data_IF_815600787221
#
_entry.id   IF_815600787221
#
_cell.length_a   1.000
_cell.length_b   1.000
_cell.length_c   1.000
_cell.angle_alpha   90.00
_cell.angle_beta   90.00
_cell.angle_gamma   90.00
#
_symmetry.space_group_name_H-M   'P 1'
#
loop_
_entity.id
_entity.type
_entity.pdbx_description
1 polymer ?
#
# COMPACT_ATOMS: atom_id res chain seq x y z
N UNK A 1 -12.65 -4.16 29.62
CA UNK A 1 -13.51 -2.97 28.22
C UNK A 1 -12.44 -4.11 27.25
N UNK A 2 -13.37 -5.04 26.53
CA UNK A 2 -13.18 -5.17 25.64
C UNK A 2 -12.16 -4.11 24.51
N UNK A 3 -11.44 -3.77 23.97
CA UNK A 3 -10.82 -3.07 23.04
C UNK A 3 -11.14 -3.91 21.93
N UNK A 4 -11.97 -4.05 21.20
CA UNK A 4 -12.26 -4.27 19.84
C UNK A 4 -11.75 -3.51 18.89
N UNK A 5 -10.21 -3.86 18.66
CA UNK A 5 -10.02 -2.43 17.29
C UNK A 5 -10.45 -3.10 16.46
N UNK A 6 -10.81 -2.07 15.90
CA UNK A 6 -12.26 -2.05 14.13
C UNK A 6 -11.13 -2.34 13.44
N UNK A 7 -11.93 -3.80 13.07
CA UNK A 7 -11.42 -4.05 11.27
C UNK A 7 -10.50 -3.79 10.57
N UNK A 8 -11.43 -2.13 10.21
CA UNK A 8 -11.27 -1.17 9.45
C UNK A 8 -9.74 -0.91 10.04
N UNK A 9 -9.56 -0.38 11.27
CA UNK A 9 -7.86 -0.15 11.41
C UNK A 9 -7.01 -1.10 11.77
N UNK A 10 -7.23 -2.45 11.55
CA UNK A 10 -6.45 -3.70 11.51
C UNK A 10 -6.22 -3.32 10.06
N UNK A 11 -7.10 -3.23 9.44
CA UNK A 11 -7.02 -3.52 7.61
C UNK A 11 -5.94 -2.26 7.23
N UNK A 12 -6.76 -1.03 7.31
CA UNK A 12 -5.89 0.15 7.52
C UNK A 12 -4.24 0.04 7.82
N UNK A 13 -4.15 -0.19 9.40
CA UNK A 13 -2.99 -0.51 9.49
C UNK A 13 -2.06 -1.20 8.98
N UNK A 14 -2.28 -2.52 8.64
CA UNK A 14 -1.72 -3.34 7.81
C UNK A 14 -0.99 -2.72 6.40
N UNK A 15 -2.27 -2.15 5.42
CA UNK A 15 -2.15 -1.62 4.41
C UNK A 15 -1.20 -0.32 4.67
N UNK A 16 -1.41 0.56 5.38
CA UNK A 16 -0.61 1.68 5.69
C UNK A 16 0.82 0.70 5.80
N UNK A 17 1.05 -0.24 7.15
CA UNK A 17 2.60 -0.27 7.18
C UNK A 17 3.13 -1.22 5.57
N UNK A 18 2.44 -1.97 4.98
CA UNK A 18 2.85 -3.29 3.92
C UNK A 18 3.61 -1.84 3.40
N UNK A 19 2.73 -0.96 2.68
CA UNK A 19 3.06 -0.05 1.91
C UNK A 19 4.11 1.10 2.09
N UNK A 20 3.95 1.58 3.36
CA UNK A 20 5.66 1.78 4.11
C UNK A 20 6.55 1.07 3.68
N UNK A 21 6.41 -0.19 3.91
CA UNK A 21 7.75 -1.11 3.84
C UNK A 21 8.26 -1.59 2.25
N UNK A 22 7.37 -1.47 1.49
CA UNK A 22 7.52 -1.56 0.23
C UNK A 22 8.25 -0.44 -0.68
N UNK A 23 7.74 0.90 0.07
CA UNK A 23 8.38 1.99 -0.04
C UNK A 23 9.88 2.18 0.08
N UNK A 24 10.23 1.64 1.21
CA UNK A 24 11.60 1.13 1.67
C UNK A 24 12.31 0.50 1.35
N UNK A 25 11.60 -0.55 0.30
CA UNK A 25 12.17 -1.70 -0.23
C UNK A 25 12.21 -1.71 -2.27
N UNK A 26 11.66 -0.35 -2.32
CA UNK A 26 11.24 -0.07 -3.96
C UNK A 26 12.25 -0.29 -4.73
N UNK A 27 13.34 -0.32 -4.19
CA UNK A 27 14.88 -0.55 -5.46
C UNK A 27 14.64 -1.99 -5.13
N UNK A 28 14.66 -2.64 -3.88
CA UNK A 28 14.86 -4.26 -3.92
C UNK A 28 13.70 -5.03 -5.08
N UNK A 29 12.55 -4.33 -4.65
CA UNK A 29 11.28 -5.10 -5.52
C UNK A 29 11.40 -4.82 -6.75
N UNK A 30 12.10 -3.91 -7.45
CA UNK A 30 12.28 -3.67 -8.88
C UNK A 30 13.56 -4.50 -9.67
N UNK A 31 14.48 -4.67 -8.53
CA UNK A 31 15.67 -5.53 -9.14
C UNK A 31 15.28 -7.33 -8.90
N UNK A 32 14.36 -7.52 -8.19
CA UNK A 32 14.01 -8.94 -7.50
C UNK A 32 13.06 -9.52 -8.27
N UNK A 33 11.52 -8.64 -8.18
CA UNK A 33 10.73 -9.50 -9.02
C UNK A 33 10.69 -9.45 -10.45
N UNK A 34 9.99 -10.48 -10.83
CA UNK A 34 9.87 -10.76 -12.18
C UNK A 34 8.88 -9.21 -12.82
N UNK A 35 8.23 -8.91 -11.79
CA UNK A 35 6.74 -7.59 -12.26
C UNK A 35 7.64 -6.40 -12.51
N UNK A 36 8.50 -5.77 -11.27
CA UNK A 36 9.24 -4.97 -10.96
C UNK A 36 10.60 -4.86 -12.37
N UNK A 37 10.97 -6.25 -12.82
CA UNK A 37 11.73 -5.78 -14.00
C UNK A 37 10.96 -5.65 -15.46
N UNK A 38 9.68 -6.08 -15.25
CA UNK A 38 8.69 -5.90 -16.45
C UNK A 38 7.92 -4.46 -16.37
N UNK A 39 8.37 -4.07 -15.10
CA UNK A 39 7.32 -2.39 -15.01
C UNK A 39 9.00 -1.53 -15.45
N UNK A 40 10.43 -2.15 -15.21
CA UNK A 40 11.35 -1.58 -15.16
C UNK A 40 11.83 -1.14 -17.01
N UNK A 41 11.54 -2.16 -17.72
CA UNK A 41 11.52 -2.69 -18.89
C UNK A 41 10.25 -1.48 -19.73
N UNK A 42 9.04 -1.51 -19.26
CA UNK A 42 8.26 -0.67 -20.00
C UNK A 42 8.57 0.91 -19.81
N UNK A 43 8.52 1.25 -18.70
CA UNK A 43 8.45 2.94 -18.08
C UNK A 43 9.85 3.65 -17.76
N UNK A 44 10.94 1.97 -18.13
CA UNK A 44 12.39 2.42 -17.48
C UNK A 44 12.67 2.69 -16.33
N UNK A 45 14.11 2.37 -16.04
CA UNK A 45 14.44 2.24 -14.45
C UNK A 45 14.30 3.47 -13.70
N UNK A 46 14.44 4.99 -14.14
CA UNK A 46 13.91 5.91 -13.25
C UNK A 46 12.64 6.56 -12.94
N UNK A 47 11.77 5.77 -14.15
CA UNK A 47 9.93 6.42 -14.09
C UNK A 47 9.10 5.01 -13.68
N UNK A 48 10.26 3.86 -13.39
CA UNK A 48 9.38 2.41 -12.96
C UNK A 48 9.68 2.49 -11.10
N UNK A 49 10.73 3.24 -10.93
CA UNK A 49 10.60 3.96 -9.18
C UNK A 49 9.58 4.91 -9.26
N UNK A 50 9.34 6.00 -9.58
CA UNK A 50 8.39 6.80 -9.19
C UNK A 50 6.94 6.46 -9.42
N UNK A 51 6.79 5.26 -10.57
CA UNK A 51 5.40 4.99 -10.13
C UNK A 51 5.08 3.96 -9.12
N UNK A 52 6.01 3.55 -9.02
CA UNK A 52 5.86 2.38 -7.78
C UNK A 52 6.02 2.76 -6.47
N UNK A 53 6.76 4.09 -6.17
CA UNK A 53 6.68 5.17 -5.33
C UNK A 53 5.24 5.51 -5.10
N UNK A 54 4.59 6.03 -6.31
CA UNK A 54 3.09 6.79 -6.05
C UNK A 54 2.25 5.68 -6.17
N UNK A 55 2.10 3.96 -6.13
CA UNK A 55 1.72 3.24 -5.82
C UNK A 55 1.45 3.48 -4.39
N UNK A 56 2.82 3.36 -3.89
CA UNK A 56 2.74 2.81 -2.04
C UNK A 56 2.31 4.32 -1.75
N UNK A 57 2.44 5.18 -2.11
CA UNK A 57 2.51 6.64 -1.41
C UNK A 57 0.79 6.37 -1.63
N UNK A 58 0.16 6.46 -2.62
CA UNK A 58 -1.61 5.85 -2.79
C UNK A 58 -1.91 5.12 -1.61
N UNK A 59 -1.36 3.87 -1.86
CA UNK A 59 -1.53 3.06 -0.38
C UNK A 59 -1.62 3.11 0.75
N UNK A 60 -0.50 3.84 1.35
CA UNK A 60 -0.48 4.82 2.77
C UNK A 60 -1.59 5.84 2.53
N UNK A 61 -1.74 7.04 2.20
CA UNK A 61 -2.54 7.60 1.95
C UNK A 61 -4.11 7.12 2.19
N UNK A 62 -4.49 5.94 1.47
CA UNK A 62 -5.34 4.73 1.72
C UNK A 62 -6.10 4.03 3.31
N UNK A 63 -5.27 3.25 3.01
CA UNK A 63 -4.49 2.63 4.64
C UNK A 63 -4.62 3.62 5.52
N UNK A 64 -4.12 5.06 5.65
CA UNK A 64 -4.17 5.88 6.56
C UNK A 64 -5.60 6.33 7.03
N UNK A 65 -6.25 6.60 5.48
CA UNK A 65 -7.52 7.14 5.60
C UNK A 65 -8.93 5.97 6.18
N UNK A 66 -8.18 4.64 5.97
CA UNK A 66 -9.20 4.29 6.22
C UNK A 66 -8.99 3.57 7.93
N UNK A 67 -7.75 3.44 8.27
CA UNK A 67 -7.19 3.35 9.73
C UNK A 67 -8.27 4.72 10.57
N UNK A 68 -8.25 5.62 10.40
CA UNK A 68 -8.53 6.83 10.76
C UNK A 68 -10.69 7.19 10.73
N UNK A 69 -10.89 5.59 10.22
CA UNK A 69 -12.22 5.57 10.08
C UNK A 69 -12.95 6.86 8.98
N UNK A 70 -11.85 7.77 8.15
CA UNK A 70 -12.24 8.74 7.21
C UNK A 70 -13.30 8.02 6.39
N UNK A 71 -12.30 6.48 5.99
CA UNK A 71 -13.56 6.09 4.58
C UNK A 71 -13.64 4.35 5.81
N UNK A 72 -15.15 4.06 5.28
CA UNK A 72 -16.09 3.00 5.77
C UNK A 72 -16.06 1.85 4.91
N UNK A 73 -15.49 0.98 4.51
CA UNK A 73 -16.03 -0.18 3.96
C UNK A 73 -17.50 -0.08 4.06
N UNK A 74 -17.76 -0.58 2.57
CA UNK A 74 -19.46 -0.31 2.52
C UNK A 74 -19.71 -1.94 3.39
N UNK A 75 -21.09 -1.78 4.75
CA UNK A 75 -21.15 -2.81 5.26
C UNK A 75 -22.59 -3.85 4.36
N UNK A 76 -22.48 -4.70 3.86
CA UNK A 76 -23.47 -5.47 3.40
C UNK A 76 -24.12 -6.39 4.52
N UNK A 77 -25.18 -5.61 4.94
CA UNK A 77 -26.20 -6.73 5.69
C UNK A 77 -26.63 -7.76 5.02
N UNK A 78 -25.78 -8.62 5.74
CA UNK A 78 -26.84 -10.71 5.53
C UNK A 78 -27.99 -10.26 5.66
#
# INVERSE_FOLDING_TARGET
>A
MPFTISENVLIGGFVAAFSLWGLIKEQWFLAETRKGQRLTQWFGPARAIWVLRLIFLIGIVFGVLLALGLIQPIQWDE
#
